data_IF_685747781130
#
_entry.id   IF_685747781130
#
_cell.length_a   1.000
_cell.length_b   1.000
_cell.length_c   1.000
_cell.angle_alpha   90.00
_cell.angle_beta   90.00
_cell.angle_gamma   90.00
#
_symmetry.space_group_name_H-M   'P 1'
#
loop_
_entity.id
_entity.type
_entity.pdbx_description
1 polymer ?
#
# COMPACT_ATOMS: atom_id res chain seq x y z
N UNK A 1 -88.77 -2.14 -27.62
CA UNK A 1 -87.88 -2.40 -28.09
C UNK A 1 -86.12 -2.64 -28.09
N UNK A 2 -85.54 -3.23 -27.23
CA UNK A 2 -84.17 -2.91 -26.75
C UNK A 2 -83.73 -1.93 -26.12
N UNK A 3 -83.56 -2.26 -24.76
CA UNK A 3 -82.29 -2.16 -24.25
C UNK A 3 -81.13 -1.43 -24.17
N UNK A 4 -80.77 -1.00 -22.76
CA UNK A 4 -80.92 -1.17 -20.91
C UNK A 4 -79.90 -0.67 -20.43
N UNK A 5 -80.26 -1.03 -18.99
CA UNK A 5 -79.82 -0.03 -17.78
C UNK A 5 -78.51 0.45 -17.94
N UNK A 6 -78.61 2.09 -17.16
CA UNK A 6 -78.89 2.20 -15.69
C UNK A 6 -77.60 1.57 -14.93
N UNK A 7 -76.45 1.77 -14.29
CA UNK A 7 -76.80 2.70 -12.90
C UNK A 7 -75.66 3.29 -12.77
N UNK A 8 -75.24 4.47 -11.61
CA UNK A 8 -74.85 5.36 -10.83
C UNK A 8 -74.64 4.00 -9.84
N UNK A 9 -72.83 4.81 -9.24
CA UNK A 9 -72.80 4.69 -7.32
C UNK A 9 -71.16 5.16 -7.76
N UNK A 10 -72.05 5.85 -5.89
CA UNK A 10 -70.69 7.32 -5.40
C UNK A 10 -69.42 6.71 -4.41
N UNK A 11 -68.56 7.58 -4.65
CA UNK A 11 -68.14 8.58 -3.70
C UNK A 11 -67.62 7.12 -1.96
N UNK A 12 -65.98 7.60 -1.95
CA UNK A 12 -65.18 7.48 -0.64
C UNK A 12 -63.71 7.13 -1.10
N UNK A 13 -63.01 7.53 -1.24
CA UNK A 13 -62.59 8.64 -0.32
C UNK A 13 -61.19 8.43 0.40
N UNK A 14 -60.27 9.80 0.54
CA UNK A 14 -58.71 9.73 0.96
C UNK A 14 -57.97 10.75 0.06
N UNK A 15 -58.02 11.64 1.63
CA UNK A 15 -57.22 13.00 1.50
C UNK A 15 -55.48 12.70 1.22
N UNK A 16 -55.38 13.55 0.93
CA UNK A 16 -53.67 13.66 0.87
C UNK A 16 -53.60 15.23 0.89
N UNK A 17 -52.72 15.51 2.39
CA UNK A 17 -52.62 16.38 3.18
C UNK A 17 -50.31 16.48 2.41
N UNK A 18 -50.35 17.71 2.71
CA UNK A 18 -49.20 18.53 2.51
C UNK A 18 -48.37 18.81 3.13
N UNK A 19 -46.89 18.45 2.63
CA UNK A 19 -45.92 19.36 2.97
C UNK A 19 -44.72 18.55 4.23
N UNK A 20 -43.70 18.83 4.04
CA UNK A 20 -42.20 18.90 5.25
C UNK A 20 -41.02 18.79 4.18
N UNK A 21 -39.94 19.74 4.43
CA UNK A 21 -38.63 19.83 4.09
C UNK A 21 -37.99 18.56 4.45
N UNK A 22 -36.71 18.49 2.84
CA UNK A 22 -35.63 18.09 3.20
C UNK A 22 -34.47 19.40 3.41
N UNK A 23 -34.13 19.20 4.55
CA UNK A 23 -33.47 20.55 4.98
C UNK A 23 -32.22 19.69 4.82
N UNK A 24 -30.91 20.06 4.15
CA UNK A 24 -29.44 19.76 4.42
C UNK A 24 -28.48 20.97 4.43
N UNK A 25 -28.17 20.99 5.83
CA UNK A 25 -27.25 22.50 5.60
C UNK A 25 -26.15 22.53 4.67
N UNK A 26 -25.84 23.88 4.04
CA UNK A 26 -24.71 23.97 3.68
C UNK A 26 -23.82 24.35 4.90
N UNK A 27 -22.78 24.93 4.48
CA UNK A 27 -21.01 26.03 5.18
C UNK A 27 -20.50 24.74 5.77
N UNK A 28 -19.09 24.79 5.91
CA UNK A 28 -18.19 25.80 5.37
C UNK A 28 -16.95 25.79 4.39
N UNK A 29 -16.38 26.52 3.94
CA UNK A 29 -15.10 27.01 3.66
C UNK A 29 -14.02 27.59 4.77
N UNK A 30 -13.21 27.10 5.38
CA UNK A 30 -12.40 28.00 6.11
C UNK A 30 -11.09 27.84 6.15
N UNK A 31 -10.27 28.78 5.60
CA UNK A 31 -8.61 28.28 5.40
C UNK A 31 -8.00 29.89 6.73
N UNK A 32 -7.22 28.60 7.72
CA UNK A 32 -5.92 29.69 8.24
C UNK A 32 -5.04 28.43 8.85
N UNK A 33 -3.92 28.11 8.97
CA UNK A 33 -2.79 28.98 8.96
C UNK A 33 -2.88 29.40 10.79
N UNK A 34 -1.92 28.12 11.31
CA UNK A 34 -1.30 28.61 12.98
C UNK A 34 0.40 28.47 12.96
N UNK A 35 0.62 29.27 12.49
CA UNK A 35 2.68 29.17 12.70
C UNK A 35 2.54 30.18 13.73
N UNK A 36 3.07 29.56 14.96
CA UNK A 36 3.80 30.04 16.18
C UNK A 36 4.93 29.29 17.22
N UNK A 37 5.81 29.23 16.88
CA UNK A 37 6.59 29.71 17.77
C UNK A 37 6.38 28.78 19.03
N UNK A 38 7.36 27.81 19.36
CA UNK A 38 8.57 27.77 20.43
C UNK A 38 9.23 27.59 20.26
N UNK A 39 10.82 28.18 19.82
CA UNK A 39 12.03 29.14 20.10
C UNK A 39 12.62 28.91 21.28
N UNK A 40 13.35 27.61 21.79
CA UNK A 40 13.70 28.01 23.35
C UNK A 40 15.27 27.36 22.45
N UNK A 41 16.38 28.12 22.33
CA UNK A 41 17.43 27.78 21.35
C UNK A 41 18.03 27.10 22.89
N UNK A 42 19.50 26.08 22.29
CA UNK A 42 20.69 25.71 23.30
C UNK A 42 21.52 25.45 22.00
N UNK A 43 22.49 26.58 21.96
CA UNK A 43 23.52 26.62 21.51
C UNK A 43 25.21 26.68 22.16
N UNK A 44 25.91 25.98 21.53
CA UNK A 44 27.32 25.87 21.87
C UNK A 44 28.34 25.01 23.26
N UNK A 45 28.47 23.71 23.53
CA UNK A 45 30.24 24.24 22.88
C UNK A 45 30.67 22.71 22.40
N UNK A 46 31.36 22.82 21.63
CA UNK A 46 31.99 21.36 21.00
C UNK A 46 33.22 21.22 22.04
N UNK A 47 33.74 19.86 21.81
CA UNK A 47 34.94 19.39 22.78
C UNK A 47 35.49 18.28 21.96
N UNK A 48 36.64 18.91 21.98
CA UNK A 48 37.77 18.02 20.62
C UNK A 48 38.58 17.50 21.60
N UNK A 49 39.39 16.53 20.68
CA UNK A 49 40.48 15.62 20.64
C UNK A 49 40.51 14.68 21.57
N UNK A 50 40.48 13.51 21.19
CA UNK A 50 42.29 12.57 21.06
C UNK A 50 42.64 11.57 22.46
N UNK A 51 42.55 10.18 22.55
CA UNK A 51 44.36 9.58 22.61
C UNK A 51 43.45 8.46 22.05
N UNK A 52 43.98 8.27 21.02
CA UNK A 52 44.62 6.92 20.24
C UNK A 52 46.05 6.43 20.88
N UNK A 53 45.81 4.96 21.01
CA UNK A 53 46.98 3.95 21.32
C UNK A 53 47.05 2.78 21.47
N UNK A 54 47.96 2.25 20.00
CA UNK A 54 47.93 0.51 19.83
C UNK A 54 48.16 -0.14 20.57
N UNK A 55 47.69 -1.27 21.49
CA UNK A 55 48.11 -2.16 22.09
C UNK A 55 48.37 -3.77 21.33
N UNK A 56 49.65 -3.83 21.25
CA UNK A 56 50.39 -5.57 20.15
C UNK A 56 50.52 -6.25 21.11
N UNK A 57 50.03 -7.43 20.55
CA UNK A 57 50.41 -8.87 21.32
C UNK A 57 49.80 -10.12 20.33
N UNK A 58 50.44 -11.23 20.55
CA UNK A 58 50.80 -12.12 19.33
C UNK A 58 49.82 -13.70 19.13
N UNK A 59 50.31 -14.07 17.52
CA UNK A 59 50.23 -14.96 17.27
C UNK A 59 50.07 -16.82 17.89
N UNK A 60 49.27 -17.18 17.48
CA UNK A 60 49.64 -18.84 17.30
C UNK A 60 48.59 -19.80 16.98
N UNK A 61 48.00 -19.89 15.26
CA UNK A 61 48.43 -21.47 14.51
C UNK A 61 47.76 -22.42 15.42
N UNK A 62 46.72 -23.28 14.16
CA UNK A 62 47.00 -24.46 13.52
C UNK A 62 46.08 -25.63 14.64
N UNK A 63 45.27 -26.13 13.63
CA UNK A 63 45.29 -27.43 12.81
C UNK A 63 43.99 -27.69 12.47
N UNK A 64 43.20 -28.13 11.24
CA UNK A 64 43.37 -29.05 10.78
C UNK A 64 42.68 -30.25 11.31
N UNK A 65 41.66 -30.72 10.77
CA UNK A 65 41.71 -32.19 10.60
C UNK A 65 40.40 -32.74 9.57
N UNK A 66 40.74 -33.25 8.47
CA UNK A 66 40.03 -33.93 7.46
C UNK A 66 39.08 -35.11 8.01
N UNK A 67 37.69 -35.29 8.02
CA UNK A 67 37.37 -36.57 7.51
C UNK A 67 36.24 -36.26 6.88
N UNK A 68 36.13 -37.48 5.54
CA UNK A 68 35.83 -37.86 4.50
C UNK A 68 34.86 -39.16 4.53
N UNK A 69 33.36 -38.77 4.02
CA UNK A 69 32.49 -40.17 3.68
C UNK A 69 31.90 -40.96 5.01
N UNK A 70 30.47 -40.86 5.00
CA UNK A 70 29.94 -41.25 3.96
C UNK A 70 28.38 -41.08 4.15
N UNK A 71 27.08 -41.50 3.33
CA UNK A 71 25.93 -40.65 3.51
C UNK A 71 25.28 -41.09 4.47
N UNK A 72 23.72 -40.04 4.59
CA UNK A 72 22.46 -40.62 4.63
C UNK A 72 21.39 -39.73 4.47
N UNK A 73 20.40 -40.08 4.02
CA UNK A 73 19.00 -39.64 3.14
C UNK A 73 18.36 -39.11 4.52
N UNK A 74 17.88 -37.78 3.98
CA UNK A 74 16.68 -37.26 4.16
C UNK A 74 16.36 -36.19 3.55
N UNK A 75 14.66 -36.54 3.41
CA UNK A 75 13.97 -35.22 2.55
C UNK A 75 13.65 -33.80 2.99
N UNK A 76 14.19 -32.57 2.59
CA UNK A 76 14.00 -31.30 2.66
C UNK A 76 12.96 -31.03 2.12
N UNK A 77 11.85 -30.51 2.83
CA UNK A 77 10.67 -29.42 2.53
C UNK A 77 11.35 -28.10 2.28
N UNK A 78 11.00 -27.77 1.06
CA UNK A 78 11.14 -26.01 0.97
C UNK A 78 10.35 -25.33 2.00
N UNK A 79 10.87 -24.76 2.67
CA UNK A 79 10.13 -23.41 3.89
C UNK A 79 10.63 -22.46 3.32
N UNK A 80 9.87 -21.67 2.26
CA UNK A 80 10.32 -20.41 2.12
C UNK A 80 9.88 -19.99 3.91
N UNK A 81 10.56 -19.11 4.31
CA UNK A 81 10.54 -17.86 4.58
C UNK A 81 11.96 -17.19 5.10
N UNK A 82 12.66 -15.80 3.93
CA UNK A 82 13.29 -15.26 5.02
C UNK A 82 13.23 -13.68 4.24
N UNK A 83 12.58 -13.34 5.48
CA UNK A 83 12.68 -11.44 5.24
C UNK A 83 14.19 -10.73 5.55
N UNK A 84 14.41 -10.32 4.56
CA UNK A 84 15.39 -9.45 5.26
C UNK A 84 15.22 -8.49 6.48
N UNK A 85 16.24 -8.07 7.44
CA UNK A 85 15.82 -7.75 8.70
C UNK A 85 15.87 -6.18 8.40
N UNK A 86 15.00 -5.29 8.83
CA UNK A 86 14.57 -4.12 8.67
C UNK A 86 15.22 -4.12 10.56
N UNK A 87 16.48 -3.25 10.70
CA UNK A 87 16.37 -2.74 12.11
C UNK A 87 15.63 -1.70 11.94
N UNK A 88 14.39 -1.81 13.76
CA UNK A 88 14.42 -0.83 14.52
C UNK A 88 13.06 -0.21 14.40
N UNK A 89 12.27 0.00 13.69
CA UNK A 89 10.48 1.08 13.53
C UNK A 89 9.76 0.60 13.94
N UNK A 90 9.35 0.54 15.31
CA UNK A 90 7.74 -0.54 15.86
C UNK A 90 6.91 0.72 14.58
N UNK A 91 6.31 -0.13 14.00
CA UNK A 91 5.28 0.85 13.01
C UNK A 91 3.79 0.19 13.69
N UNK A 92 4.20 -0.57 15.30
CA UNK A 92 2.63 -1.08 15.95
C UNK A 92 2.36 0.22 16.65
N UNK A 93 0.75 0.04 16.38
CA UNK A 93 -0.11 0.72 17.78
C UNK A 93 -0.66 0.09 18.03
N UNK A 94 -0.26 0.62 19.77
CA UNK A 94 -0.99 -0.49 20.89
C UNK A 94 -1.35 0.03 21.40
N UNK A 95 -2.12 1.85 21.67
CA UNK A 95 -2.67 2.71 22.23
C UNK A 95 -4.22 2.56 21.57
N UNK A 96 -5.13 2.27 22.28
CA UNK A 96 -6.59 2.00 21.39
C UNK A 96 -6.94 3.19 20.83
N UNK A 97 -6.60 4.50 21.35
CA UNK A 97 -6.93 5.80 21.14
C UNK A 97 -6.07 6.12 19.77
N UNK A 98 -5.19 5.30 19.47
CA UNK A 98 -4.22 5.68 18.20
C UNK A 98 -4.89 4.06 17.21
N UNK A 99 -5.10 3.24 17.44
CA UNK A 99 -5.78 2.33 17.13
C UNK A 99 -7.56 3.09 16.30
N UNK A 100 -7.96 3.11 17.03
CA UNK A 100 -9.23 4.03 16.62
C UNK A 100 -8.85 4.39 15.88
N UNK A 101 -8.16 5.76 15.55
CA UNK A 101 -8.01 6.62 15.04
C UNK A 101 -7.57 6.14 13.33
N UNK A 102 -7.01 5.28 13.48
CA UNK A 102 -6.41 4.74 11.90
C UNK A 102 -7.63 3.91 11.47
N UNK A 103 -8.35 2.85 12.25
CA UNK A 103 -9.65 2.18 12.33
C UNK A 103 -10.98 3.36 10.91
N UNK A 104 -11.26 4.17 12.42
CA UNK A 104 -11.93 5.38 11.63
C UNK A 104 -11.35 6.00 10.08
N UNK A 105 -10.48 6.23 10.47
CA UNK A 105 -9.80 6.88 8.52
C UNK A 105 -9.71 5.48 7.66
N UNK A 106 -9.96 4.65 7.85
CA UNK A 106 -10.52 3.42 6.94
C UNK A 106 -11.86 3.83 6.58
N UNK A 107 -13.00 3.81 7.43
CA UNK A 107 -14.33 4.12 7.42
C UNK A 107 -14.36 5.34 6.54
N UNK A 108 -14.20 6.09 6.87
CA UNK A 108 -13.89 7.50 6.55
C UNK A 108 -14.13 7.66 4.80
N UNK A 109 -12.80 7.01 4.49
CA UNK A 109 -12.44 7.11 3.32
C UNK A 109 -13.25 5.89 2.37
N UNK A 110 -14.11 4.94 2.78
CA UNK A 110 -14.23 4.23 2.59
C UNK A 110 -13.69 2.85 1.68
N UNK A 111 -12.47 2.50 2.57
CA UNK A 111 -11.25 1.74 2.24
C UNK A 111 -11.61 0.07 2.39
N UNK A 112 -10.94 -0.63 1.62
CA UNK A 112 -11.59 -1.96 0.92
C UNK A 112 -10.43 -2.24 2.18
N UNK A 113 -10.62 -3.77 3.03
CA UNK A 113 -9.76 -4.78 3.47
C UNK A 113 -9.98 -5.94 2.71
N UNK A 114 -9.04 -7.02 2.94
CA UNK A 114 -9.16 -8.13 2.92
C UNK A 114 -9.25 -8.71 4.24
N UNK A 115 -9.91 -9.50 5.08
CA UNK A 115 -10.09 -10.62 6.02
C UNK A 115 -9.31 -11.97 5.75
N UNK A 116 -8.69 -12.59 6.27
CA UNK A 116 -7.90 -13.72 5.50
C UNK A 116 -7.95 -14.41 7.21
N UNK A 117 -8.79 -15.86 7.03
CA UNK A 117 -8.32 -16.76 7.90
C UNK A 117 -8.42 -18.05 7.49
N UNK A 118 -7.76 -19.26 8.46
CA UNK A 118 -7.65 -20.56 7.80
C UNK A 118 -8.51 -20.96 6.92
N UNK A 119 -9.58 -21.04 6.50
CA UNK A 119 -10.71 -21.37 5.21
C UNK A 119 -10.31 -20.22 4.22
N UNK A 120 -9.75 -19.04 4.19
CA UNK A 120 -9.83 -18.78 3.18
C UNK A 120 -10.34 -16.91 3.24
N UNK A 121 -10.36 -16.18 2.35
CA UNK A 121 -10.54 -14.73 2.76
C UNK A 121 -11.66 -13.86 2.02
N UNK A 122 -12.14 -12.74 2.67
CA UNK A 122 -13.63 -12.03 2.04
C UNK A 122 -12.83 -10.56 1.91
N UNK A 123 -13.39 -10.22 1.04
CA UNK A 123 -12.83 -8.57 0.99
C UNK A 123 -14.36 -8.25 0.91
N UNK A 124 -13.90 -7.04 2.41
CA UNK A 124 -14.88 -5.71 3.22
C UNK A 124 -14.63 -4.82 3.30
N UNK A 125 -15.26 -3.74 3.99
CA UNK A 125 -15.33 -2.72 4.62
C UNK A 125 -15.66 -2.65 6.11
N UNK A 126 -14.61 -1.54 7.07
CA UNK A 126 -15.32 -1.17 8.30
C UNK A 126 -16.02 -0.33 8.00
N UNK A 127 -17.66 -0.62 8.72
CA UNK A 127 -18.85 0.33 8.54
C UNK A 127 -18.72 1.17 9.68
N UNK A 128 -18.19 1.03 11.00
CA UNK A 128 -18.18 1.96 12.26
C UNK A 128 -17.16 1.51 13.44
N UNK A 129 -16.74 2.23 14.29
CA UNK A 129 -15.61 1.98 14.76
C UNK A 129 -16.02 2.40 16.27
N UNK A 130 -16.63 2.09 17.72
CA UNK A 130 -16.78 2.25 18.58
C UNK A 130 -15.07 2.15 19.44
N UNK A 131 -14.39 3.35 20.10
CA UNK A 131 -13.26 3.33 20.92
C UNK A 131 -13.67 3.74 21.79
N UNK A 132 -14.73 3.42 22.51
CA UNK A 132 -15.13 3.26 23.85
C UNK A 132 -15.17 1.54 24.57
N UNK A 133 -15.70 0.81 23.61
CA UNK A 133 -16.10 -0.30 23.75
C UNK A 133 -15.23 -1.29 22.87
N UNK A 134 -14.28 -0.26 22.11
CA UNK A 134 -12.96 -1.05 21.66
C UNK A 134 -13.50 -2.07 20.83
N UNK A 135 -14.18 -1.99 19.38
CA UNK A 135 -14.79 -2.76 18.62
C UNK A 135 -14.86 -1.80 17.46
N UNK A 136 -14.95 -2.71 16.68
CA UNK A 136 -15.06 -2.41 14.69
C UNK A 136 -16.25 -3.43 14.47
N UNK A 137 -17.27 -2.58 13.50
CA UNK A 137 -18.15 -3.51 12.60
C UNK A 137 -18.29 -3.42 11.22
N UNK A 138 -17.79 -4.24 10.69
CA UNK A 138 -17.29 -4.69 9.50
C UNK A 138 -18.49 -5.56 8.77
N UNK A 139 -18.30 -5.03 7.38
CA UNK A 139 -19.34 -5.89 5.90
C UNK A 139 -19.41 -7.73 5.60
N UNK A 140 -20.95 -7.67 5.74
CA UNK A 140 -21.07 -9.31 5.65
C UNK A 140 -20.57 -9.59 4.46
N UNK A 141 -20.23 -10.94 3.92
CA UNK A 141 -19.86 -11.43 2.41
C UNK A 141 -20.43 -11.72 2.00
N UNK A 142 -20.63 -11.66 0.63
CA UNK A 142 -21.25 -12.14 -1.04
C UNK A 142 -22.07 -13.61 -0.39
N UNK A 143 -20.56 -14.35 0.15
CA UNK A 143 -20.67 -15.60 0.09
C UNK A 143 -20.91 -16.26 1.39
N UNK A 144 -22.22 -17.25 1.84
CA UNK A 144 -22.72 -17.79 2.66
C UNK A 144 -21.40 -18.59 3.77
N UNK A 145 -21.01 -19.39 2.70
CA UNK A 145 -19.60 -20.36 3.32
C UNK A 145 -18.27 -19.45 3.82
N UNK A 146 -17.88 -18.33 3.08
CA UNK A 146 -17.24 -17.12 3.79
C UNK A 146 -17.26 -16.73 5.22
N UNK A 147 -18.89 -16.36 5.20
CA UNK A 147 -19.12 -16.00 6.69
C UNK A 147 -19.56 -17.12 8.12
N UNK A 148 -19.72 -17.44 7.59
CA UNK A 148 -19.53 -19.11 8.24
C UNK A 148 -18.46 -19.41 8.57
N UNK A 149 -17.21 -19.74 7.53
CA UNK A 149 -15.71 -19.79 7.87
C UNK A 149 -15.24 -18.59 8.35
N UNK A 150 -15.59 -17.40 8.63
CA UNK A 150 -14.95 -16.01 9.27
C UNK A 150 -15.77 -16.35 10.96
N UNK A 151 -17.02 -16.59 10.83
CA UNK A 151 -17.17 -16.96 12.52
C UNK A 151 -16.94 -17.86 12.75
N UNK A 152 -16.00 -19.13 12.31
CA UNK A 152 -15.49 -20.44 12.62
C UNK A 152 -14.03 -20.10 13.05
N UNK A 153 -13.65 -19.11 12.80
CA UNK A 153 -12.12 -18.47 12.65
C UNK A 153 -11.48 -18.21 13.64
N UNK A 154 -10.52 -18.40 15.06
CA UNK A 154 -10.27 -18.30 15.90
C UNK A 154 -9.06 -17.37 15.69
N UNK A 155 -8.94 -16.95 14.56
CA UNK A 155 -7.68 -15.62 13.99
C UNK A 155 -8.46 -14.76 12.55
N UNK A 156 -8.50 -14.02 12.60
CA UNK A 156 -8.62 -12.99 11.52
C UNK A 156 -7.65 -12.18 11.27
N UNK A 157 -6.70 -11.90 10.42
CA UNK A 157 -5.97 -11.25 9.96
C UNK A 157 -6.21 -10.19 8.63
N UNK A 158 -6.44 -9.16 9.09
CA UNK A 158 -6.79 -7.66 8.17
C UNK A 158 -5.64 -7.36 7.64
N UNK A 159 -5.67 -6.91 6.17
CA UNK A 159 -4.76 -6.12 5.49
C UNK A 159 -5.84 -4.97 4.70
N UNK A 160 -5.29 -3.70 4.63
CA UNK A 160 -5.68 -2.59 3.53
C UNK A 160 -4.26 -1.79 3.15
N UNK A 161 -4.96 -1.32 2.28
CA UNK A 161 -3.71 -0.17 1.45
C UNK A 161 -4.11 0.76 0.79
N UNK A 162 -4.25 1.66 2.09
CA UNK A 162 -4.72 3.20 1.92
C UNK A 162 -4.08 3.90 0.97
N UNK A 163 -3.92 4.42 -0.36
CA UNK A 163 -3.10 5.22 -0.83
C UNK A 163 -1.79 4.96 -0.74
N UNK A 164 -1.58 3.81 -0.87
CA UNK A 164 -0.16 3.03 -0.62
C UNK A 164 0.72 2.38 0.06
N UNK A 165 -0.02 3.12 1.62
CA UNK A 165 0.18 2.89 3.49
C UNK A 165 -0.03 1.60 3.80
N UNK A 166 0.49 0.78 3.92
CA UNK A 166 -0.04 -0.95 4.40
C UNK A 166 0.03 -0.28 5.66
N UNK A 167 -1.89 -1.01 5.83
CA UNK A 167 -2.32 -1.04 7.44
C UNK A 167 -2.63 -2.74 7.29
N UNK A 168 -2.14 -3.63 8.53
CA UNK A 168 -2.35 -4.87 8.98
C UNK A 168 -2.45 -5.15 10.44
N UNK A 169 -3.42 -5.88 10.74
CA UNK A 169 -3.87 -5.88 11.82
C UNK A 169 -4.70 -7.76 11.91
N UNK A 170 -4.69 -8.06 13.44
CA UNK A 170 -5.07 -9.17 13.61
C UNK A 170 -5.73 -9.19 14.81
N UNK A 171 -7.11 -10.21 14.54
CA UNK A 171 -8.37 -10.04 15.63
C UNK A 171 -8.84 -11.65 15.84
N UNK A 172 -9.08 -11.90 16.98
CA UNK A 172 -9.70 -13.07 17.84
C UNK A 172 -11.15 -13.06 16.70
N UNK A 173 -11.78 -13.89 17.05
CA UNK A 173 -13.10 -14.37 16.44
C UNK A 173 -14.09 -13.51 16.08
N UNK A 174 -14.56 -12.83 15.14
CA UNK A 174 -15.37 -12.13 15.03
C UNK A 174 -17.16 -12.58 15.68
N UNK A 175 -17.85 -11.77 15.57
CA UNK A 175 -19.19 -11.91 16.13
C UNK A 175 -20.19 -11.50 15.06
N UNK A 176 -21.07 -12.31 14.96
CA UNK A 176 -22.35 -12.09 13.90
C UNK A 176 -23.10 -10.30 14.81
N UNK A 177 -23.12 -9.51 13.93
CA UNK A 177 -24.72 -7.94 14.27
C UNK A 177 -25.29 -7.70 13.19
N UNK A 178 -25.82 -6.70 13.65
CA UNK A 178 -26.85 -6.18 12.31
C UNK A 178 -26.06 -4.34 12.67
N UNK A 179 -25.88 -4.08 11.54
CA UNK A 179 -25.56 -2.44 11.21
C UNK A 179 -27.07 -1.73 9.94
N UNK A 180 -26.96 -1.44 10.40
CA UNK A 180 -28.51 -0.66 9.89
C UNK A 180 -29.43 -1.07 8.84
N UNK A 181 -29.74 -2.49 10.26
CA UNK A 181 -30.29 -3.32 9.46
C UNK A 181 -30.56 -4.64 8.93
N UNK A 182 -28.69 -4.23 8.34
CA UNK A 182 -28.55 -5.26 7.62
C UNK A 182 -27.57 -6.17 8.38
N UNK A 183 -27.21 -7.66 8.11
CA UNK A 183 -26.21 -8.30 8.74
C UNK A 183 -24.53 -7.90 8.44
N UNK A 184 -23.99 -7.42 9.62
CA UNK A 184 -22.42 -7.40 9.41
C UNK A 184 -21.82 -8.47 10.62
N UNK A 185 -20.43 -7.96 10.94
CA UNK A 185 -19.39 -8.40 11.88
C UNK A 185 -19.24 -7.50 12.63
N UNK A 186 -18.94 -8.37 14.38
CA UNK A 186 -18.52 -7.38 14.74
C UNK A 186 -16.66 -7.69 15.54
N UNK A 187 -15.73 -7.29 15.66
CA UNK A 187 -14.57 -7.47 16.11
C UNK A 187 -14.29 -6.92 17.51
N UNK A 188 -13.42 -7.61 18.29
CA UNK A 188 -12.47 -6.28 18.99
C UNK A 188 -11.36 -5.50 18.80
N UNK A 189 -11.07 -4.92 19.16
CA UNK A 189 -9.35 -3.98 18.78
C UNK A 189 -8.69 -4.97 18.45
N UNK A 190 -7.52 -4.87 17.84
CA UNK A 190 -6.54 -5.44 17.77
C UNK A 190 -5.52 -5.05 18.80
N UNK A 191 -4.62 -6.41 19.69
CA UNK A 191 -3.65 -5.81 20.61
C UNK A 191 -2.57 -4.53 19.91
N UNK A 192 -2.45 -5.15 18.53
CA UNK A 192 -1.59 -4.24 18.04
C UNK A 192 -1.97 -3.78 16.35
N UNK A 193 -1.87 -2.75 15.88
CA UNK A 193 -2.33 -2.18 14.17
C UNK A 193 -0.75 -1.87 13.75
N UNK A 194 -0.36 -2.48 12.91
CA UNK A 194 0.58 -2.19 11.64
C UNK A 194 0.52 -1.26 10.98
N UNK A 195 0.64 0.13 11.40
CA UNK A 195 0.42 1.50 10.09
C UNK A 195 2.13 2.06 9.58
N UNK A 196 2.42 1.24 8.28
CA UNK A 196 3.92 1.28 7.72
C UNK A 196 3.61 1.93 6.47
N UNK A 197 4.30 3.61 6.43
CA UNK A 197 4.10 4.35 5.59
C UNK A 197 6.10 4.12 5.01
N UNK A 198 5.68 3.56 4.02
CA UNK A 198 7.89 3.26 3.82
C UNK A 198 8.12 4.20 2.53
N UNK A 199 7.08 4.84 2.05
CA UNK A 199 7.42 5.97 0.73
C UNK A 199 7.51 7.31 1.57
N UNK A 200 8.89 8.06 0.83
CA UNK A 200 9.49 9.91 1.36
C UNK A 200 8.28 10.50 0.46
N UNK A 201 8.36 9.96 -0.97
CA UNK A 201 8.03 10.29 -1.95
C UNK A 201 6.54 9.83 -2.75
N UNK A 202 5.39 10.59 -3.30
CA UNK A 202 4.26 9.84 -3.60
C UNK A 202 4.71 9.61 -5.18
N UNK A 203 3.74 8.35 -5.64
CA UNK A 203 4.30 7.96 -6.65
C UNK A 203 2.74 8.09 -8.08
N UNK A 204 2.83 8.61 -8.94
CA UNK A 204 2.06 8.10 -10.10
C UNK A 204 2.31 7.12 -11.08
N UNK A 205 1.12 6.24 -11.69
CA UNK A 205 1.34 5.23 -12.57
C UNK A 205 1.57 5.78 -13.88
N UNK A 206 2.55 5.33 -14.72
CA UNK A 206 2.53 5.72 -16.00
C UNK A 206 1.65 5.97 -16.99
N UNK A 207 1.31 6.24 -17.94
CA UNK A 207 0.51 6.10 -19.11
C UNK A 207 0.40 5.15 -19.56
N UNK A 208 -0.79 3.64 -19.55
CA UNK A 208 -0.68 2.61 -20.39
C UNK A 208 -0.32 2.82 -21.61
N UNK A 209 -1.27 3.90 -22.61
CA UNK A 209 -1.64 3.67 -24.42
C UNK A 209 -0.28 4.05 -24.68
N UNK A 210 0.69 5.37 -24.06
CA UNK A 210 1.72 5.52 -24.72
C UNK A 210 2.61 5.51 -23.56
N UNK A 211 3.01 4.74 -23.50
CA UNK A 211 4.27 4.18 -22.65
C UNK A 211 5.30 4.74 -22.46
N UNK A 212 5.85 5.61 -21.27
CA UNK A 212 7.15 5.97 -21.11
C UNK A 212 8.40 4.85 -20.87
N UNK A 213 9.42 5.21 -21.56
CA UNK A 213 10.64 4.48 -21.89
C UNK A 213 11.77 4.71 -20.85
N UNK A 214 12.49 3.83 -20.36
CA UNK A 214 13.62 3.87 -20.04
C UNK A 214 14.54 3.38 -20.68
N UNK A 215 15.66 3.32 -21.50
CA UNK A 215 17.03 3.07 -22.00
C UNK A 215 18.27 2.98 -21.50
N UNK A 216 19.03 2.37 -21.98
CA UNK A 216 20.28 2.61 -21.15
C UNK A 216 21.09 1.00 -21.52
N UNK A 217 22.91 0.86 -20.67
CA UNK A 217 23.09 -0.23 -20.93
C UNK A 217 23.29 -1.44 -19.55
N UNK A 218 23.04 -2.68 -19.72
CA UNK A 218 23.42 -3.32 -18.70
C UNK A 218 25.05 -3.40 -18.29
N UNK A 219 24.85 -4.08 -17.30
CA UNK A 219 26.49 -4.05 -16.67
C UNK A 219 27.46 -5.63 -17.44
N UNK A 220 26.85 -5.81 -18.48
CA UNK A 220 27.19 -6.71 -19.60
C UNK A 220 27.67 -6.04 -20.65
N UNK A 221 27.37 -4.65 -20.86
CA UNK A 221 27.16 -3.76 -21.83
C UNK A 221 26.32 -3.81 -23.06
N UNK A 222 25.17 -4.52 -23.06
CA UNK A 222 23.92 -4.76 -23.94
C UNK A 222 23.07 -4.00 -23.47
N UNK A 223 22.06 -3.39 -24.36
CA UNK A 223 21.84 -2.07 -24.53
C UNK A 223 20.21 -2.69 -24.20
N UNK A 224 19.30 -1.87 -23.09
CA UNK A 224 18.12 -2.34 -22.51
C UNK A 224 17.25 -0.72 -23.00
N UNK A 225 15.75 -1.51 -23.70
CA UNK A 225 14.40 -0.78 -23.48
C UNK A 225 13.67 -1.67 -22.66
N UNK A 226 13.46 -0.89 -21.32
CA UNK A 226 12.27 -1.37 -20.71
C UNK A 226 11.06 -0.04 -20.46
N UNK A 227 9.54 -0.46 -20.19
CA UNK A 227 8.47 0.03 -20.07
C UNK A 227 8.75 0.73 -17.95
N UNK A 228 8.41 1.71 -18.31
CA UNK A 228 8.07 2.72 -16.93
C UNK A 228 6.68 2.61 -16.74
N UNK A 229 6.64 1.99 -15.38
CA UNK A 229 5.15 1.37 -14.71
C UNK A 229 4.65 2.60 -13.76
N UNK A 230 5.72 2.90 -12.98
CA UNK A 230 5.45 4.06 -12.20
C UNK A 230 6.50 5.54 -11.85
N UNK A 231 6.11 6.57 -11.21
CA UNK A 231 7.22 7.68 -11.04
C UNK A 231 7.22 8.24 -9.73
N UNK A 232 8.22 8.70 -9.10
CA UNK A 232 7.93 9.66 -8.25
C UNK A 232 9.22 10.47 -8.50
N UNK A 233 9.54 11.23 -7.37
CA UNK A 233 11.21 12.25 -6.91
C UNK A 233 11.97 11.11 -6.61
N UNK A 234 11.89 10.08 -6.09
CA UNK A 234 12.84 9.17 -5.64
C UNK A 234 13.39 8.13 -6.69
N UNK A 235 12.50 8.15 -7.06
CA UNK A 235 12.80 6.39 -8.30
C UNK A 235 11.64 6.48 -9.20
N UNK A 236 11.85 5.38 -10.32
CA UNK A 236 11.29 4.63 -11.21
C UNK A 236 11.06 3.44 -11.02
N UNK A 237 9.31 2.74 -11.42
CA UNK A 237 9.32 1.56 -11.41
C UNK A 237 9.24 1.11 -12.95
N UNK A 238 10.31 0.23 -13.46
CA UNK A 238 10.10 -0.57 -14.45
C UNK A 238 9.41 -2.04 -14.91
N UNK A 239 8.94 -2.17 -16.18
CA UNK A 239 8.54 -3.42 -16.41
C UNK A 239 9.30 -4.18 -17.61
N UNK A 240 9.58 -5.49 -18.18
CA UNK A 240 10.41 -5.89 -18.69
C UNK A 240 10.16 -7.59 -19.15
N UNK A 241 10.42 -7.85 -19.75
CA UNK A 241 9.79 -9.75 -20.38
C UNK A 241 11.57 -10.31 -20.54
N UNK A 242 12.48 -9.07 -20.55
CA UNK A 242 13.80 -9.72 -20.54
C UNK A 242 14.65 -10.21 -19.32
N UNK A 243 15.02 -11.39 -19.74
CA UNK A 243 15.42 -12.28 -18.98
C UNK A 243 16.57 -12.15 -17.82
N UNK A 244 17.48 -11.16 -18.76
CA UNK A 244 19.17 -10.67 -18.21
C UNK A 244 18.61 -9.87 -16.73
N UNK A 245 18.06 -9.16 -16.30
CA UNK A 245 17.78 -8.53 -15.56
C UNK A 245 16.96 -9.63 -14.20
N UNK A 246 17.10 -10.89 -14.10
CA UNK A 246 17.44 -11.69 -13.28
C UNK A 246 18.62 -11.98 -12.46
N UNK A 247 19.72 -11.70 -13.11
CA UNK A 247 20.92 -11.68 -13.15
C UNK A 247 21.38 -10.80 -11.86
N UNK A 248 20.83 -9.46 -12.46
CA UNK A 248 20.86 -8.16 -12.02
C UNK A 248 21.32 -7.84 -9.95
N UNK A 249 22.52 -7.71 -9.75
CA UNK A 249 22.21 -7.83 -8.16
C UNK A 249 21.69 -6.61 -7.91
N UNK A 250 21.18 -6.79 -6.58
CA UNK A 250 20.25 -5.74 -5.53
C UNK A 250 21.31 -4.67 -5.48
N UNK A 251 21.22 -3.41 -5.54
CA UNK A 251 22.02 -2.24 -5.44
C UNK A 251 22.98 -2.20 -6.58
N UNK A 252 22.81 -2.63 -7.94
CA UNK A 252 23.52 -2.68 -9.09
C UNK A 252 23.17 -1.15 -9.56
N UNK A 253 24.17 -0.18 -10.04
CA UNK A 253 23.90 0.83 -10.56
C UNK A 253 24.00 0.99 -12.35
N UNK A 254 23.11 1.40 -13.06
CA UNK A 254 22.78 1.59 -14.62
C UNK A 254 23.31 2.77 -14.74
N UNK A 255 24.41 3.52 -14.95
CA UNK A 255 24.80 4.66 -15.52
C UNK A 255 24.38 5.27 -16.65
N UNK A 256 24.16 6.41 -16.93
CA UNK A 256 23.46 7.49 -17.92
C UNK A 256 22.38 6.80 -18.81
N UNK A 257 21.26 6.10 -18.13
CA UNK A 257 20.11 5.88 -18.40
C UNK A 257 19.49 7.26 -18.58
N UNK A 258 18.80 6.94 -20.37
CA UNK A 258 17.59 7.84 -20.93
C UNK A 258 16.00 7.00 -19.96
N UNK A 259 15.60 8.27 -19.85
CA UNK A 259 13.62 7.99 -19.98
C UNK A 259 13.20 9.25 -20.54
N UNK A 260 12.95 8.66 -21.58
CA UNK A 260 11.52 9.47 -22.25
C UNK A 260 10.23 9.04 -22.05
N UNK A 261 10.00 10.28 -21.62
CA UNK A 261 8.82 10.96 -20.84
C UNK A 261 7.88 11.30 -21.25
N UNK A 262 7.48 11.75 -23.20
CA UNK A 262 6.90 11.80 -23.99
C UNK A 262 7.08 13.09 -24.09
N UNK A 263 5.91 14.39 -24.07
CA UNK A 263 5.91 15.89 -24.27
C UNK A 263 6.73 16.69 -22.90
N UNK A 264 7.00 16.28 -22.01
CA UNK A 264 8.57 16.74 -21.21
C UNK A 264 9.61 16.15 -21.54
N UNK A 265 9.75 15.43 -22.53
CA UNK A 265 11.26 15.03 -23.00
C UNK A 265 12.15 13.96 -22.40
N UNK A 266 13.28 14.09 -22.54
CA UNK A 266 13.81 12.87 -22.19
C UNK A 266 15.06 13.13 -21.22
N UNK A 267 15.20 12.58 -20.07
CA UNK A 267 16.20 12.92 -19.18
C UNK A 267 17.51 11.61 -19.16
N UNK A 268 18.38 12.31 -18.82
CA UNK A 268 19.93 11.37 -18.44
C UNK A 268 19.79 11.44 -16.69
N UNK A 269 19.62 10.01 -16.19
CA UNK A 269 19.95 9.65 -14.96
C UNK A 269 20.30 7.91 -14.37
N UNK A 270 21.57 8.38 -13.37
CA UNK A 270 22.09 6.89 -12.73
C UNK A 270 20.26 6.47 -12.21
N UNK A 271 20.68 5.22 -12.23
CA UNK A 271 19.70 4.23 -11.50
C UNK A 271 20.04 3.12 -10.87
N UNK A 272 19.86 3.33 -9.68
CA UNK A 272 19.83 1.80 -8.70
C UNK A 272 18.93 0.99 -8.10
N UNK A 273 19.31 -0.64 -8.76
CA UNK A 273 18.29 -1.35 -7.95
C UNK A 273 18.21 -1.34 -6.42
N UNK A 274 16.81 -1.11 -6.54
CA UNK A 274 16.45 -1.25 -4.77
C UNK A 274 15.33 -2.01 -4.77
N UNK A 275 14.68 -2.79 -5.91
CA UNK A 275 13.47 -4.07 -5.81
C UNK A 275 13.74 -4.71 -6.98
N UNK A 276 13.03 -5.59 -6.75
CA UNK A 276 13.03 -6.82 -7.64
C UNK A 276 11.90 -7.82 -7.45
N UNK A 277 10.92 -8.01 -8.65
CA UNK A 277 9.48 -9.18 -8.48
C UNK A 277 9.81 -9.78 -9.28
N UNK A 278 9.66 -11.19 -9.92
CA UNK A 278 9.24 -11.67 -10.66
C UNK A 278 7.79 -12.41 -10.92
N UNK A 279 7.00 -12.14 -12.17
CA UNK A 279 5.75 -12.15 -11.61
C UNK A 279 5.69 -13.22 -12.69
N UNK A 280 4.84 -14.25 -12.49
CA UNK A 280 4.29 -15.45 -13.70
C UNK A 280 3.14 -15.31 -14.25
N UNK A 281 2.81 -14.90 -15.68
CA UNK A 281 1.95 -14.52 -16.30
C UNK A 281 0.91 -15.95 -16.78
N UNK A 282 -0.11 -15.80 -17.14
CA UNK A 282 -1.61 -16.80 -16.91
C UNK A 282 -0.47 -18.09 -18.34
N UNK A 283 0.31 -17.40 -19.34
CA UNK A 283 0.74 -18.10 -20.59
C UNK A 283 2.11 -18.85 -20.38
N UNK A 284 2.25 -18.75 -18.83
CA UNK A 284 3.46 -19.08 -18.71
C UNK A 284 4.95 -18.68 -19.06
N UNK A 285 4.50 -17.16 -18.93
CA UNK A 285 5.98 -16.34 -19.37
C UNK A 285 6.16 -15.57 -17.83
N UNK A 286 7.21 -14.90 -17.87
CA UNK A 286 7.52 -14.19 -16.49
C UNK A 286 7.39 -12.94 -17.18
N UNK A 287 7.12 -11.97 -16.12
CA UNK A 287 7.43 -10.21 -16.12
C UNK A 287 8.06 -9.99 -15.13
N UNK A 288 8.66 -9.33 -15.31
CA UNK A 288 9.69 -8.60 -14.70
C UNK A 288 9.11 -7.35 -14.26
N UNK A 289 9.55 -6.41 -12.78
CA UNK A 289 9.62 -5.17 -12.09
C UNK A 289 10.85 -5.05 -11.13
N UNK A 290 11.21 -3.87 -11.89
CA UNK A 290 12.22 -3.06 -10.96
C UNK A 290 12.04 -2.09 -10.60
N UNK A 291 12.46 -1.95 -9.71
CA UNK A 291 12.47 -0.90 -8.78
C UNK A 291 13.86 -0.12 -8.60
N UNK A 292 14.03 1.31 -9.21
CA UNK A 292 14.88 1.87 -9.30
C UNK A 292 15.03 3.19 -8.62
N UNK A 293 16.34 3.37 -7.85
CA UNK A 293 16.38 5.16 -7.17
C UNK A 293 17.00 5.55 -8.13
N UNK A 294 16.59 6.67 -8.23
CA UNK A 294 17.86 8.29 -8.51
C UNK A 294 18.87 8.13 -7.76
N UNK A 295 20.31 7.88 -8.30
CA UNK A 295 21.23 7.64 -7.52
C UNK A 295 21.73 9.48 -6.79
N UNK A 296 21.30 10.28 -7.85
CA UNK A 296 21.13 11.70 -7.93
C UNK A 296 20.19 12.22 -8.85
N UNK A 297 19.46 12.96 -8.35
CA UNK A 297 18.63 14.44 -9.40
C UNK A 297 18.71 15.19 -9.26
N UNK A 298 19.40 15.91 -10.64
CA UNK A 298 19.56 17.18 -10.81
C UNK A 298 18.84 17.80 -10.26
N UNK A 299 18.42 19.35 -10.22
CA UNK A 299 17.32 20.02 -9.70
C UNK A 299 16.69 20.42 -11.18
N UNK A 300 17.24 20.40 -12.39
CA UNK A 300 16.36 20.72 -13.95
C UNK A 300 15.21 19.61 -13.61
N UNK A 301 15.81 18.07 -13.66
CA UNK A 301 15.60 17.23 -13.81
C UNK A 301 14.18 16.63 -12.84
N UNK A 302 14.66 17.07 -11.36
CA UNK A 302 13.32 17.21 -10.52
C UNK A 302 12.23 17.78 -10.69
N UNK A 303 12.98 19.17 -10.72
CA UNK A 303 11.63 19.99 -11.24
C UNK A 303 10.74 19.85 -12.90
N UNK A 304 11.11 19.14 -13.60
CA UNK A 304 10.61 18.52 -14.66
C UNK A 304 9.55 17.04 -14.23
N UNK A 305 10.27 16.15 -13.65
CA UNK A 305 9.65 15.35 -12.67
C UNK A 305 8.59 15.90 -11.92
N UNK A 306 8.20 16.59 -11.08
CA UNK A 306 7.46 17.26 -10.13
C UNK A 306 6.26 17.84 -10.99
N UNK A 307 6.72 18.82 -12.14
CA UNK A 307 5.22 18.50 -13.26
C UNK A 307 4.95 17.67 -14.07
N UNK A 308 5.47 16.64 -14.29
CA UNK A 308 5.20 15.69 -15.03
C UNK A 308 4.37 15.01 -14.30
N UNK A 309 4.49 14.47 -13.00
CA UNK A 309 4.05 14.04 -11.53
C UNK A 309 2.67 14.68 -11.41
N UNK A 310 2.42 16.39 -11.63
CA UNK A 310 1.43 16.51 -11.07
C UNK A 310 0.38 16.41 -12.25
N UNK A 311 0.62 16.68 -13.32
CA UNK A 311 -0.07 16.58 -15.00
C UNK A 311 -0.08 15.40 -14.79
N UNK A 312 -0.10 13.93 -14.77
CA UNK A 312 -0.51 12.71 -14.16
C UNK A 312 -1.31 13.07 -13.42
N UNK A 313 -1.11 13.01 -11.93
CA UNK A 313 -2.77 12.82 -11.18
C UNK A 313 -3.31 14.02 -11.27
N UNK A 314 -3.31 15.32 -11.49
CA UNK A 314 -4.44 15.61 -12.53
C UNK A 314 -5.39 15.26 -13.32
N UNK A 315 -4.95 14.38 -14.23
CA UNK A 315 -5.42 13.99 -15.19
C UNK A 315 -6.28 12.73 -14.59
N UNK A 316 -5.62 11.55 -13.96
CA UNK A 316 -6.08 10.65 -13.08
C UNK A 316 -7.38 10.87 -12.28
N UNK A 317 -7.15 12.09 -11.88
CA UNK A 317 -8.33 12.24 -11.21
C UNK A 317 -9.91 13.11 -11.57
N UNK A 318 -9.42 13.90 -13.34
CA UNK A 318 -10.42 14.05 -14.20
C UNK A 318 -10.76 12.72 -14.11
N UNK A 319 -10.54 12.00 -14.97
CA UNK A 319 -11.22 10.52 -15.64
C UNK A 319 -11.91 9.52 -14.43
N UNK A 320 -11.47 9.62 -12.73
CA UNK A 320 -12.31 9.15 -12.04
C UNK A 320 -13.35 9.92 -11.59
N UNK A 321 -13.62 10.95 -11.97
CA UNK A 321 -14.72 11.46 -11.69
C UNK A 321 -15.77 11.62 -12.84
N UNK A 322 -16.06 11.59 -14.33
CA UNK A 322 -16.72 10.86 -15.15
C UNK A 322 -17.36 9.53 -15.00
#
# INVERSE_FOLDING_TARGET
MGEGSRTEWNVTGLTFAPNISLGYPKLWVQTAAIQSDLNTGVTFFPVNARVTGPGTGPRARARKNMHTGKPMDTTETNGQTDGSSETGNDFGRRNPLEIGVQLRNLVNRGDFLTAQYKGGQLVTRILDVDVRERTFTFDWGALAEQNRGLIAAPRCVFHAQPEGVRVEFVTGTPRETTFEGRPAFEADFPDVLFYVQRREFFRVDAPVLNPYLCTGQLPDGEGFRFEVHDLSLGGVGMRTTDVRVVDLPMGCVLDDCELSLGAPGKLAVDLQLVSFRAIDLPNGTQRYQLGMRFVALPGNAENTLQRLITQLEMKRRSLVRT
#
